data_IF_059384390190
#
_entry.id   IF_059384390190
#
_cell.length_a   1.000
_cell.length_b   1.000
_cell.length_c   1.000
_cell.angle_alpha   90.00
_cell.angle_beta   90.00
_cell.angle_gamma   90.00
#
_symmetry.space_group_name_H-M   'P 1'
#
loop_
_entity.id
_entity.type
_entity.pdbx_description
1 polymer ?
#
# COMPACT_ATOMS: atom_id res chain seq x y z
N UNK A 1 -1.22 5.69 -22.51
CA UNK A 1 -2.12 5.00 -20.86
C UNK A 1 -3.20 6.05 -20.39
N UNK A 2 -3.95 5.25 -19.68
CA UNK A 2 -4.87 6.36 -18.92
C UNK A 2 -4.46 7.59 -18.64
N UNK A 3 -3.34 7.30 -17.97
CA UNK A 3 -2.84 8.42 -17.32
C UNK A 3 -2.51 9.85 -18.68
N UNK A 4 -2.11 9.19 -19.30
CA UNK A 4 -1.30 10.24 -20.46
C UNK A 4 -2.68 11.30 -21.19
N UNK A 5 -3.87 10.51 -20.78
CA UNK A 5 -5.11 11.28 -21.59
C UNK A 5 -5.46 12.23 -20.28
N UNK A 6 -5.15 12.20 -19.36
CA UNK A 6 -5.58 13.18 -17.97
C UNK A 6 -4.62 14.00 -17.85
N UNK A 7 -2.98 14.33 -18.93
CA UNK A 7 -2.53 15.31 -18.64
C UNK A 7 -1.42 15.07 -17.62
N UNK A 8 -2.02 13.55 -16.79
CA UNK A 8 -0.64 13.29 -15.77
C UNK A 8 0.28 12.60 -16.53
N UNK A 9 1.26 12.89 -15.53
CA UNK A 9 2.53 12.05 -16.27
C UNK A 9 2.70 10.51 -15.76
N UNK A 10 1.43 10.28 -14.98
CA UNK A 10 1.63 9.44 -14.26
C UNK A 10 0.20 8.53 -13.89
N UNK A 11 -0.38 7.66 -13.69
CA UNK A 11 -1.89 7.49 -13.00
C UNK A 11 -1.69 7.52 -12.14
N UNK A 12 -3.17 8.50 -11.65
CA UNK A 12 -3.41 8.63 -10.09
C UNK A 12 -4.94 7.85 -9.72
N UNK A 13 -4.66 7.19 -8.71
CA UNK A 13 -5.75 6.47 -8.31
C UNK A 13 -7.02 7.39 -7.76
N UNK A 14 -8.03 7.20 -8.27
CA UNK A 14 -9.13 8.02 -7.62
C UNK A 14 -9.84 8.07 -6.02
N UNK A 15 -9.49 6.52 -5.97
CA UNK A 15 -9.51 5.64 -4.24
C UNK A 15 -8.49 4.28 -4.48
N UNK A 16 -7.87 4.07 -3.20
CA UNK A 16 -7.14 3.18 -2.59
C UNK A 16 -8.06 2.43 -1.49
N UNK A 17 -8.42 1.62 -1.35
CA UNK A 17 -9.17 0.73 0.02
C UNK A 17 -8.29 -0.23 0.50
N UNK A 18 -8.18 0.09 1.49
CA UNK A 18 -6.95 -0.63 2.36
C UNK A 18 -7.68 -1.21 3.81
N UNK A 19 -7.10 -2.24 3.90
CA UNK A 19 -7.23 -3.15 5.07
C UNK A 19 -6.40 -2.94 6.47
N UNK A 20 -6.58 -3.47 7.71
CA UNK A 20 -5.38 -3.15 9.18
C UNK A 20 -5.10 -4.72 9.63
N UNK A 21 -4.13 -4.55 9.21
CA UNK A 21 -3.85 -6.03 10.25
C UNK A 21 -3.67 -6.08 11.72
N UNK A 22 -3.19 -7.19 12.43
CA UNK A 22 -3.02 -6.64 13.88
C UNK A 22 -2.00 -5.85 13.95
N UNK A 23 -1.18 -6.24 13.90
CA UNK A 23 0.48 -5.57 13.73
C UNK A 23 0.88 -4.35 12.87
N UNK A 24 -0.34 -3.60 12.80
CA UNK A 24 -0.92 -2.24 12.21
C UNK A 24 -0.29 -2.62 10.66
N UNK A 25 -0.07 -3.78 10.00
CA UNK A 25 0.27 -3.52 7.98
C UNK A 25 -0.84 -3.42 7.75
N UNK A 26 -0.59 -3.08 6.04
CA UNK A 26 -1.84 -2.41 5.70
C UNK A 26 -1.18 -2.74 3.92
N UNK A 27 -1.73 -3.11 2.99
CA UNK A 27 -1.47 -3.93 2.10
C UNK A 27 -0.34 -5.06 1.84
N UNK A 28 0.62 -5.15 1.83
CA UNK A 28 1.48 -6.00 2.03
C UNK A 28 2.56 -5.16 2.47
N UNK A 29 2.63 -4.43 3.04
CA UNK A 29 3.48 -3.29 4.06
C UNK A 29 3.58 -3.54 5.15
N UNK A 30 4.44 -4.61 5.63
CA UNK A 30 4.57 -5.43 7.01
C UNK A 30 5.46 -4.61 7.75
N UNK A 31 5.56 -4.85 9.52
CA UNK A 31 6.79 -4.08 10.00
C UNK A 31 7.82 -5.17 10.01
N UNK A 32 9.24 -4.43 9.56
CA UNK A 32 10.29 -4.74 9.65
C UNK A 32 10.44 -4.85 8.54
N UNK A 33 9.75 -5.23 7.45
CA UNK A 33 10.42 -5.51 5.49
C UNK A 33 10.42 -4.54 4.87
N UNK A 34 11.29 -4.84 3.81
CA UNK A 34 11.99 -4.00 2.81
C UNK A 34 11.31 -2.79 2.28
N UNK A 35 10.26 -2.75 1.89
CA UNK A 35 9.26 -2.63 1.27
C UNK A 35 8.54 -1.19 1.87
N UNK A 36 9.07 -1.16 3.28
CA UNK A 36 8.64 0.21 3.93
C UNK A 36 9.71 1.13 3.73
N UNK A 37 10.80 0.89 3.79
CA UNK A 37 12.22 1.93 3.06
C UNK A 37 11.95 2.20 1.85
N UNK A 38 11.16 1.47 0.63
CA UNK A 38 11.02 1.86 -0.92
C UNK A 38 10.67 3.51 -1.09
N UNK A 39 11.64 4.44 -1.66
CA UNK A 39 11.00 5.60 -1.71
C UNK A 39 11.08 6.19 -3.36
N UNK A 40 11.48 5.17 -3.82
CA UNK A 40 11.72 5.26 -5.92
C UNK A 40 10.48 4.54 -6.30
N UNK A 41 10.55 3.60 -6.31
CA UNK A 41 9.52 2.46 -7.15
C UNK A 41 7.94 2.62 -6.55
N UNK A 42 7.14 2.19 -7.12
CA UNK A 42 5.28 2.64 -6.88
C UNK A 42 4.93 0.95 -6.14
N UNK A 43 5.49 -0.05 -7.13
CA UNK A 43 5.04 -1.48 -6.68
C UNK A 43 6.82 -1.90 -6.30
N UNK A 44 6.87 -2.88 -5.28
CA UNK A 44 7.52 -3.44 -5.39
C UNK A 44 7.10 -4.89 -4.42
N UNK A 45 8.28 -6.32 -5.15
CA UNK A 45 8.05 -7.79 -4.58
C UNK A 45 7.93 -7.09 -3.14
N UNK A 46 7.51 -7.68 -2.13
CA UNK A 46 7.91 -7.46 -0.81
C UNK A 46 7.60 -9.27 -0.36
N UNK A 47 9.04 -9.76 0.46
CA UNK A 47 9.21 -10.72 1.36
C UNK A 47 8.50 -10.56 2.54
N UNK A 48 7.54 -11.47 2.81
CA UNK A 48 7.09 -11.51 4.30
C UNK A 48 7.55 -12.07 5.15
N UNK A 49 8.10 -12.08 5.87
CA UNK A 49 8.72 -13.33 7.15
C UNK A 49 7.69 -13.98 7.84
N UNK A 50 6.69 -13.37 7.95
CA UNK A 50 5.45 -13.78 9.12
C UNK A 50 4.75 -15.06 7.86
N UNK A 51 4.49 -14.58 6.97
CA UNK A 51 3.44 -15.70 5.89
C UNK A 51 4.44 -16.46 4.91
N UNK A 52 6.28 -16.18 5.51
CA UNK A 52 7.06 -17.05 4.55
C UNK A 52 6.64 -17.26 3.20
N UNK A 53 6.68 -16.10 2.25
CA UNK A 53 5.83 -15.67 1.32
C UNK A 53 6.51 -14.55 0.53
N UNK A 54 6.23 -14.31 -1.00
CA UNK A 54 6.82 -12.81 -1.48
C UNK A 54 4.78 -12.70 -1.98
N UNK A 55 5.08 -11.28 -1.58
CA UNK A 55 3.93 -10.44 -2.66
C UNK A 55 4.23 -9.10 -3.24
N UNK A 56 3.69 -8.97 -4.28
CA UNK A 56 4.00 -7.80 -4.73
C UNK A 56 2.68 -7.06 -4.05
N UNK A 57 2.93 -5.52 -3.67
CA UNK A 57 2.54 -4.20 -3.08
C UNK A 57 2.81 -3.45 -3.67
N UNK A 58 1.81 -2.48 -3.33
CA UNK A 58 2.02 -0.64 -3.70
C UNK A 58 3.05 -0.53 -2.08
N UNK A 59 3.80 0.05 -2.54
CA UNK A 59 4.47 1.08 -1.81
C UNK A 59 3.94 2.43 -1.15
N UNK A 60 4.30 3.11 -0.66
CA UNK A 60 3.46 4.32 0.39
C UNK A 60 3.37 5.51 -0.49
N UNK A 61 4.84 5.42 -1.33
CA UNK A 61 5.15 6.23 -2.70
C UNK A 61 3.27 6.49 -3.39
N UNK A 62 3.17 5.06 -3.64
CA UNK A 62 2.13 4.91 -4.81
C UNK A 62 0.98 5.66 -3.88
N UNK A 63 0.33 4.59 -2.75
CA UNK A 63 -0.86 4.88 -1.95
C UNK A 63 -0.75 5.86 -1.67
N UNK A 64 0.47 6.98 -1.26
CA UNK A 64 0.01 8.15 -0.75
C UNK A 64 -0.10 9.46 -2.03
N UNK A 65 -0.62 8.99 -3.33
CA UNK A 65 -0.38 10.03 -4.44
C UNK A 65 -1.77 9.70 -4.81
N UNK A 66 -2.89 8.80 -4.32
CA UNK A 66 -4.02 8.57 -4.47
C UNK A 66 -4.78 9.75 -3.84
N UNK A 67 -5.99 9.72 -4.54
CA UNK A 67 -6.79 11.26 -4.21
C UNK A 67 -7.34 11.13 -3.11
N UNK A 68 -7.89 9.74 -2.62
CA UNK A 68 -8.64 9.35 -1.79
C UNK A 68 -7.71 7.67 -1.02
N UNK A 69 -7.59 7.65 0.47
CA UNK A 69 -6.96 6.39 1.12
C UNK A 69 -8.28 6.17 1.89
N UNK A 70 -9.02 5.09 1.68
CA UNK A 70 -10.17 5.37 2.75
C UNK A 70 -9.67 3.31 3.27
N UNK A 71 -9.77 3.15 4.90
CA UNK A 71 -9.44 2.23 5.61
C UNK A 71 -10.94 0.92 5.95
N UNK A 72 -10.94 0.27 5.67
CA UNK A 72 -12.03 -0.75 5.79
C UNK A 72 -11.30 -1.80 6.89
N UNK A 73 -11.83 -1.11 8.53
CA UNK A 73 -11.28 -2.12 9.83
C UNK A 73 -12.47 -2.49 10.16
N UNK A 74 -12.23 -3.88 10.74
CA UNK A 74 -12.82 -4.31 11.87
C UNK A 74 -12.91 -3.71 13.39
N UNK A 75 -13.99 -3.82 13.98
CA UNK A 75 -13.52 -2.98 15.42
C UNK A 75 -12.93 -3.94 16.06
N UNK A 76 -12.63 -4.96 15.87
CA UNK A 76 -11.56 -5.63 16.54
C UNK A 76 -10.33 -5.02 16.82
N UNK A 77 -9.55 -4.59 15.59
CA UNK A 77 -8.66 -3.61 15.70
C UNK A 77 -8.53 -2.55 16.36
N UNK A 78 -9.45 -1.74 16.90
CA UNK A 78 -9.16 -0.76 17.78
C UNK A 78 -7.84 -0.76 18.75
N UNK A 79 -7.48 0.69 18.60
CA UNK A 79 -6.40 0.84 19.42
C UNK A 79 -6.67 1.59 21.23
N UNK A 80 -7.07 0.59 21.94
CA UNK A 80 -7.58 1.16 23.21
C UNK A 80 -6.42 2.22 23.87
#
# INVERSE_FOLDING_TARGET
AIATNSGESIYQHDLILLGLGDDGHTASLFPGTAALDEKTRRVVANFVPKLHAWRLTFTFRLINHARHILFLVGASKSPR
#
